data_IF_580663331161
#
_entry.id   IF_580663331161
#
_cell.length_a   1.000
_cell.length_b   1.000
_cell.length_c   1.000
_cell.angle_alpha   90.00
_cell.angle_beta   90.00
_cell.angle_gamma   90.00
#
_symmetry.space_group_name_H-M   'P 1'
#
loop_
_entity.id
_entity.type
_entity.pdbx_description
1 polymer ?
#
# COMPACT_ATOMS: atom_id res chain seq x y z
N UNK A 1 -11.34 -0.56 -13.77
CA UNK A 1 -10.14 -1.39 -13.81
C UNK A 1 -10.38 -2.22 -12.43
N UNK A 2 -9.89 -3.53 -12.91
CA UNK A 2 -10.15 -4.44 -11.60
C UNK A 2 -9.17 -4.75 -11.10
N UNK A 3 -8.20 -4.50 -10.11
CA UNK A 3 -6.96 -4.28 -9.53
C UNK A 3 -6.35 -6.17 -8.98
N UNK A 4 -7.36 -7.17 -8.71
CA UNK A 4 -7.25 -8.05 -8.70
C UNK A 4 -6.65 -8.88 -9.60
N UNK A 5 -6.64 -8.49 -11.09
CA UNK A 5 -5.78 -9.33 -12.01
C UNK A 5 -4.14 -9.20 -11.78
N UNK A 6 -4.50 -7.67 -11.14
CA UNK A 6 -2.44 -6.82 -10.87
C UNK A 6 -2.03 -7.72 -9.84
N UNK A 7 -2.63 -8.76 -8.89
CA UNK A 7 -2.63 -9.10 -7.47
C UNK A 7 -2.27 -10.65 -7.90
N UNK A 8 -1.27 -11.61 -7.44
CA UNK A 8 -0.43 -12.72 -8.03
C UNK A 8 -0.78 -13.55 -6.83
N UNK A 9 -1.02 -14.70 -7.06
CA UNK A 9 -1.53 -16.05 -6.10
C UNK A 9 -0.01 -16.52 -5.96
N UNK A 10 0.83 -16.62 -4.92
CA UNK A 10 1.58 -17.60 -4.64
C UNK A 10 1.05 -19.03 -3.99
N UNK A 11 0.92 -19.82 -3.94
CA UNK A 11 0.69 -21.18 -3.26
C UNK A 11 1.94 -21.59 -1.95
N UNK A 12 1.66 -21.64 -1.10
CA UNK A 12 2.44 -22.26 -0.02
C UNK A 12 4.05 -21.40 -0.07
N UNK A 13 3.51 -20.27 0.22
CA UNK A 13 4.67 -19.38 0.40
C UNK A 13 4.24 -18.39 1.53
N UNK A 14 4.56 -17.96 2.83
CA UNK A 14 6.85 -18.86 2.89
C UNK A 14 6.56 -20.17 3.27
N UNK A 15 5.06 -21.16 3.97
CA UNK A 15 5.25 -21.94 4.30
C UNK A 15 4.13 -22.85 3.42
N UNK A 16 4.14 -24.29 3.62
CA UNK A 16 2.75 -24.73 3.17
C UNK A 16 1.93 -24.55 3.61
N UNK A 17 0.53 -24.37 2.60
CA UNK A 17 -0.80 -24.22 3.11
C UNK A 17 -0.85 -22.86 3.30
N UNK A 18 -0.28 -22.15 3.13
CA UNK A 18 -0.34 -20.49 3.05
C UNK A 18 -0.22 -19.89 1.49
N UNK A 19 -1.23 -18.99 1.14
CA UNK A 19 -1.22 -18.26 0.09
C UNK A 19 -0.94 -16.87 -0.18
N UNK A 20 0.58 -16.86 -0.61
CA UNK A 20 0.85 -15.00 -0.22
C UNK A 20 0.35 -14.67 -1.72
N UNK A 21 -0.34 -12.71 -1.04
CA UNK A 21 -1.04 -12.46 -2.33
C UNK A 21 0.44 -11.67 -2.96
N UNK A 22 1.27 -11.41 -3.88
CA UNK A 22 1.83 -10.59 -3.90
C UNK A 22 1.58 -9.37 -5.05
N UNK A 23 1.71 -8.25 -4.41
CA UNK A 23 1.30 -7.19 -5.38
C UNK A 23 2.31 -6.44 -6.33
N UNK A 24 3.50 -7.20 -6.55
CA UNK A 24 4.81 -6.51 -7.11
C UNK A 24 4.22 -6.33 -8.86
N UNK A 25 3.33 -7.61 -9.65
CA UNK A 25 2.38 -6.61 -10.72
C UNK A 25 1.79 -5.50 -10.54
N UNK A 26 0.93 -5.22 -9.39
CA UNK A 26 0.14 -4.38 -9.70
C UNK A 26 1.06 -2.48 -9.16
N UNK A 27 2.16 -2.37 -8.42
CA UNK A 27 3.21 -1.86 -8.31
C UNK A 27 3.70 -1.35 -9.50
N UNK A 28 3.94 -2.64 -10.53
CA UNK A 28 4.49 -2.31 -11.46
C UNK A 28 3.87 -1.58 -13.10
N UNK A 29 2.88 -1.77 -12.88
CA UNK A 29 1.67 -1.29 -13.55
C UNK A 29 1.23 0.28 -13.28
N UNK A 30 1.60 1.07 -14.16
CA UNK A 30 1.28 2.40 -14.26
C UNK A 30 -0.24 2.72 -13.68
N UNK A 31 -0.83 2.11 -14.35
CA UNK A 31 -2.37 2.71 -14.47
C UNK A 31 -3.06 2.22 -13.17
N UNK A 32 -2.89 0.75 -12.81
CA UNK A 32 -3.09 0.04 -11.41
C UNK A 32 -2.42 0.65 -9.63
N UNK A 33 -1.13 1.13 -10.49
CA UNK A 33 -0.58 1.58 -9.38
C UNK A 33 -1.71 2.79 -8.51
N UNK A 34 -1.81 3.76 -9.68
CA UNK A 34 -2.22 5.41 -10.11
C UNK A 34 -3.97 5.16 -9.08
N UNK A 35 -4.38 3.51 -9.52
CA UNK A 35 -6.25 3.73 -9.47
C UNK A 35 -5.88 3.38 -7.75
N UNK A 36 -5.05 2.43 -7.45
CA UNK A 36 -5.03 1.64 -6.11
C UNK A 36 -4.81 2.80 -5.10
N UNK A 37 -3.94 3.90 -4.96
CA UNK A 37 -3.79 4.67 -5.21
C UNK A 37 -4.42 5.82 -4.74
N UNK A 38 -5.60 6.27 -6.04
CA UNK A 38 -6.66 6.98 -5.73
C UNK A 38 -7.34 6.30 -4.86
N UNK A 39 -7.92 5.09 -5.16
CA UNK A 39 -9.16 4.43 -4.56
C UNK A 39 -9.20 4.52 -3.21
N UNK A 40 -7.44 4.27 -2.08
CA UNK A 40 -7.34 4.00 -1.03
C UNK A 40 -7.05 5.91 -0.26
N UNK A 41 -6.60 6.63 -1.27
CA UNK A 41 -6.74 8.69 -0.76
C UNK A 41 -8.10 8.69 -0.85
N UNK A 42 -9.03 8.15 -2.07
CA UNK A 42 -10.67 8.86 -2.00
C UNK A 42 -11.16 8.29 -0.40
N UNK A 43 -11.17 7.55 -0.17
CA UNK A 43 -11.73 7.16 0.83
C UNK A 43 -11.69 7.88 2.52
N UNK A 44 -10.92 8.60 2.57
CA UNK A 44 -10.27 9.47 3.41
C UNK A 44 -10.24 10.60 3.18
N UNK A 45 -10.73 11.18 1.80
CA UNK A 45 -10.60 12.86 1.69
C UNK A 45 -11.70 13.61 2.64
N UNK A 46 -11.48 14.89 2.86
CA UNK A 46 -12.69 15.34 3.17
C UNK A 46 -12.37 15.04 5.20
N UNK A 47 -11.60 14.19 5.71
CA UNK A 47 -11.64 13.80 7.31
C UNK A 47 -10.88 14.47 7.96
N UNK A 48 -10.04 15.67 7.69
CA UNK A 48 -8.96 16.26 8.39
C UNK A 48 -8.07 15.79 8.82
N UNK A 49 -7.54 14.57 7.96
CA UNK A 49 -6.04 13.67 8.31
C UNK A 49 -5.01 14.36 8.06
N UNK A 50 -4.16 14.47 9.27
CA UNK A 50 -3.32 15.35 9.20
C UNK A 50 -2.05 14.74 9.37
N UNK A 51 -1.82 13.51 9.46
CA UNK A 51 -0.92 12.16 9.42
C UNK A 51 -1.53 10.87 8.79
N UNK A 52 -0.56 10.42 8.10
CA UNK A 52 -0.89 8.53 7.53
C UNK A 52 0.80 8.39 8.13
N UNK A 53 0.11 7.16 9.05
CA UNK A 53 0.91 6.51 9.44
C UNK A 53 1.62 4.66 8.71
N UNK A 54 2.47 4.71 8.27
CA UNK A 54 2.70 3.37 7.59
C UNK A 54 3.80 2.33 8.44
N UNK A 55 3.41 1.11 8.23
CA UNK A 55 4.53 0.33 8.72
C UNK A 55 4.56 -0.81 7.61
N UNK A 56 6.29 -0.57 7.89
CA UNK A 56 6.91 -1.24 6.92
C UNK A 56 6.37 -2.92 6.63
N UNK A 57 6.51 -3.12 5.11
CA UNK A 57 7.33 -2.50 4.09
C UNK A 57 6.12 -1.88 3.29
N UNK A 58 4.94 -2.73 3.15
CA UNK A 58 3.98 -2.49 2.38
C UNK A 58 3.22 -0.61 2.73
N UNK A 59 3.42 -0.37 4.01
CA UNK A 59 2.92 1.08 3.87
C UNK A 59 3.85 2.06 3.70
N UNK A 60 5.49 1.72 3.48
CA UNK A 60 6.18 2.49 3.14
C UNK A 60 5.70 2.73 1.79
N UNK A 61 5.30 1.73 0.96
CA UNK A 61 5.05 1.65 -1.04
C UNK A 61 4.01 2.61 -1.11
N UNK A 62 2.44 2.79 0.10
CA UNK A 62 1.35 3.26 -0.27
C UNK A 62 1.53 4.65 0.39
N UNK A 63 1.93 4.30 1.91
CA UNK A 63 1.47 4.99 2.90
C UNK A 63 2.04 6.80 2.53
N UNK A 64 3.37 7.24 1.97
CA UNK A 64 3.71 8.43 1.34
C UNK A 64 3.19 9.35 0.02
N UNK A 65 2.93 8.58 -0.96
CA UNK A 65 1.83 8.84 -1.69
C UNK A 65 0.25 9.06 -1.35
N UNK A 66 -0.53 8.58 -0.41
CA UNK A 66 -1.41 8.79 0.10
C UNK A 66 -1.55 9.94 1.12
N UNK A 67 -0.56 10.37 1.77
CA UNK A 67 -0.19 11.39 2.64
C UNK A 67 -0.24 12.56 1.60
N UNK A 68 0.96 12.51 0.60
CA UNK A 68 0.75 13.86 -0.19
C UNK A 68 -0.55 14.07 -0.92
N UNK A 69 -1.45 13.06 -1.26
CA UNK A 69 -3.40 12.82 -2.15
C UNK A 69 -3.69 13.62 -0.98
N UNK A 70 -3.42 13.14 0.02
CA UNK A 70 -4.46 14.29 1.31
C UNK A 70 -3.94 15.26 2.10
N UNK A 71 -3.00 15.93 1.77
CA UNK A 71 -2.34 16.88 2.03
C UNK A 71 -1.65 16.73 3.52
N UNK A 72 -1.57 15.85 3.98
CA UNK A 72 -1.28 15.21 5.02
C UNK A 72 0.74 14.99 5.12
N UNK A 73 1.21 14.75 6.63
CA UNK A 73 2.87 13.93 6.59
C UNK A 73 2.55 12.60 6.66
N UNK A 74 3.52 11.98 6.80
CA UNK A 74 3.66 10.39 6.81
C UNK A 74 4.76 9.93 7.93
N UNK A 75 3.86 9.26 8.54
CA UNK A 75 4.87 8.61 10.01
C UNK A 75 5.17 7.54 9.79
N UNK A 76 7.03 7.38 9.53
CA UNK A 76 7.34 5.76 9.01
C UNK A 76 7.18 5.02 10.32
N UNK A 77 6.42 3.66 10.69
CA UNK A 77 6.93 2.46 12.32
C UNK A 77 7.73 1.29 11.48
N UNK A 78 8.62 1.11 12.31
CA UNK A 78 9.72 0.38 12.07
C UNK A 78 9.81 -0.63 13.67
N UNK A 79 10.09 -2.07 13.03
CA UNK A 79 10.33 -3.00 13.86
C UNK A 79 11.84 -1.93 14.95
N UNK A 80 11.63 -2.32 16.17
CA UNK A 80 13.16 -1.96 17.06
C UNK A 80 14.43 -1.96 16.46
N UNK A 81 15.11 -0.91 16.46
CA UNK A 81 16.69 -1.23 16.43
C UNK A 81 16.89 -0.93 14.85
N UNK A 82 15.67 -0.53 14.09
CA UNK A 82 15.64 -0.22 12.16
C UNK A 82 16.00 1.21 12.36
N UNK A 83 15.49 2.25 13.23
CA UNK A 83 16.02 3.55 13.04
C UNK A 83 15.04 4.09 14.79
#
# INVERSE_FOLDING_TARGET
MKLRRYIRDVPDFPKKGIVFKDITPLLQDPAALRQALSDLAERFQGRGISKVIGIESRGFMFGPAIAVALGAGFVPVRKPGKL
#
